data_IF_583481777540
#
_entry.id   IF_583481777540
#
_cell.length_a   1.000
_cell.length_b   1.000
_cell.length_c   1.000
_cell.angle_alpha   90.00
_cell.angle_beta   90.00
_cell.angle_gamma   90.00
#
_symmetry.space_group_name_H-M   'P 1'
#
loop_
_entity.id
_entity.type
_entity.pdbx_description
1 polymer ?
#
# COMPACT_ATOMS: atom_id res chain seq x y z
N UNK A 1 -57.02 14.78 4.37
CA UNK A 1 -55.63 14.93 4.19
C UNK A 1 -55.28 14.32 5.51
N UNK A 2 -54.81 13.42 5.45
CA UNK A 2 -53.99 12.33 6.73
C UNK A 2 -52.82 13.16 6.71
N UNK A 3 -52.29 13.50 7.53
CA UNK A 3 -50.61 13.95 8.00
C UNK A 3 -50.12 12.87 8.40
N UNK A 4 -49.48 11.82 7.84
CA UNK A 4 -48.91 10.70 8.32
C UNK A 4 -47.81 11.21 9.24
N UNK A 5 -47.46 11.54 10.54
CA UNK A 5 -46.45 11.66 11.56
C UNK A 5 -45.56 10.43 11.25
N UNK A 6 -44.17 10.79 10.55
CA UNK A 6 -43.19 10.08 10.81
C UNK A 6 -42.94 10.22 12.22
N UNK A 7 -42.38 8.83 12.86
CA UNK A 7 -41.63 9.01 14.22
C UNK A 7 -40.67 9.14 14.31
N UNK A 8 -40.33 10.14 14.53
CA UNK A 8 -38.66 10.79 15.20
C UNK A 8 -37.88 9.60 15.55
N UNK A 9 -36.92 9.06 14.81
CA UNK A 9 -35.55 8.08 14.94
C UNK A 9 -35.12 8.67 16.65
N UNK A 10 -35.12 7.59 17.53
CA UNK A 10 -35.16 8.20 19.13
C UNK A 10 -33.54 8.78 18.93
N UNK A 11 -33.03 9.34 19.79
CA UNK A 11 -31.17 9.91 19.86
C UNK A 11 -30.64 8.30 20.26
N UNK A 12 -29.88 7.89 19.20
CA UNK A 12 -29.17 6.39 19.16
C UNK A 12 -28.15 6.22 20.59
N UNK A 13 -28.31 5.52 21.62
CA UNK A 13 -27.85 6.02 22.52
C UNK A 13 -26.21 5.69 22.46
N UNK A 14 -25.13 5.93 22.75
CA UNK A 14 -23.55 5.83 22.27
C UNK A 14 -22.92 4.65 22.37
N UNK A 15 -22.32 4.35 21.52
CA UNK A 15 -21.45 3.09 21.33
C UNK A 15 -20.36 3.28 22.47
N UNK A 16 -20.60 1.82 23.74
CA UNK A 16 -19.72 1.28 24.86
C UNK A 16 -18.30 0.64 23.95
N UNK A 17 -18.16 0.46 22.67
CA UNK A 17 -16.92 0.01 22.16
C UNK A 17 -16.63 1.17 20.90
N UNK A 18 -15.83 1.73 20.92
CA UNK A 18 -14.78 2.91 20.13
C UNK A 18 -14.18 2.30 18.98
N UNK A 19 -14.33 3.01 17.81
CA UNK A 19 -13.33 2.14 16.86
C UNK A 19 -12.00 3.20 16.16
N UNK A 20 -10.75 3.09 16.91
CA UNK A 20 -9.73 3.68 16.37
C UNK A 20 -8.80 2.57 14.72
N UNK A 21 -8.89 3.95 14.06
CA UNK A 21 -8.23 3.35 12.96
C UNK A 21 -7.08 4.24 12.33
N UNK A 22 -5.83 3.46 12.02
CA UNK A 22 -4.44 4.16 11.66
C UNK A 22 -4.03 3.47 11.14
N UNK A 23 -3.93 3.79 9.58
CA UNK A 23 -3.01 3.24 8.87
C UNK A 23 -1.24 2.99 9.37
N UNK A 24 -0.53 2.30 8.95
CA UNK A 24 0.60 2.05 9.67
C UNK A 24 1.20 2.30 8.50
N UNK A 25 2.10 3.48 8.65
CA UNK A 25 3.42 4.31 7.95
C UNK A 25 4.59 3.12 8.16
N UNK A 26 5.59 3.30 7.58
CA UNK A 26 7.06 2.28 7.24
C UNK A 26 8.04 3.59 7.92
N UNK A 27 9.01 3.54 8.89
CA UNK A 27 9.99 4.48 9.42
C UNK A 27 10.48 4.42 8.22
N UNK A 28 10.90 5.78 8.19
CA UNK A 28 11.64 6.67 7.48
C UNK A 28 12.88 7.49 7.69
N UNK A 29 14.64 7.29 7.20
CA UNK A 29 15.63 7.65 7.97
C UNK A 29 15.18 9.39 7.95
N UNK A 30 15.46 9.80 8.82
CA UNK A 30 15.67 12.00 8.95
C UNK A 30 17.06 11.78 8.21
N UNK A 31 17.10 12.34 7.16
CA UNK A 31 18.67 13.07 6.76
C UNK A 31 18.86 14.03 7.76
N UNK A 32 19.47 14.07 8.27
CA UNK A 32 20.70 14.75 9.00
C UNK A 32 22.05 15.14 7.99
N UNK A 33 21.78 16.83 8.45
CA UNK A 33 23.01 17.38 7.44
C UNK A 33 23.67 17.94 8.71
N UNK A 34 25.09 17.99 9.04
CA UNK A 34 25.53 18.76 10.05
C UNK A 34 25.47 19.95 9.94
N UNK A 35 25.39 20.64 10.49
CA UNK A 35 24.98 22.30 10.38
C UNK A 35 26.99 22.39 10.65
N UNK A 36 27.12 23.54 9.96
CA UNK A 36 28.52 24.04 10.43
C UNK A 36 28.73 24.04 11.65
N UNK A 37 30.11 23.70 12.26
CA UNK A 37 30.41 23.93 13.38
C UNK A 37 29.81 25.18 13.81
N UNK A 38 29.76 25.72 15.57
CA UNK A 38 29.60 26.99 15.49
C UNK A 38 30.51 28.05 15.66
N UNK A 39 31.71 27.22 15.63
CA UNK A 39 33.01 28.38 15.35
C UNK A 39 33.97 28.09 14.24
N UNK A 40 33.38 27.59 13.07
CA UNK A 40 33.84 27.79 11.65
C UNK A 40 34.21 29.41 11.00
N UNK A 41 35.48 29.67 11.13
CA UNK A 41 36.06 31.07 10.52
C UNK A 41 34.82 30.83 9.56
N UNK A 42 34.76 32.13 9.37
CA UNK A 42 33.85 32.74 7.78
C UNK A 42 34.22 33.20 6.33
N UNK A 43 35.49 32.81 6.59
CA UNK A 43 36.26 31.77 5.62
C UNK A 43 36.45 30.62 4.82
N UNK A 44 36.10 29.65 5.64
CA UNK A 44 35.99 28.08 5.30
C UNK A 44 34.70 27.87 4.81
N UNK A 45 34.18 28.05 3.58
CA UNK A 45 33.88 27.01 2.76
C UNK A 45 34.08 26.24 3.07
N UNK A 46 33.61 25.22 3.40
CA UNK A 46 33.93 23.17 4.22
C UNK A 46 33.30 23.13 2.66
N UNK A 47 34.25 21.77 2.38
CA UNK A 47 33.67 21.40 1.20
C UNK A 47 32.47 20.59 1.60
N UNK A 48 31.15 20.64 0.35
CA UNK A 48 29.99 19.61 0.44
C UNK A 48 30.82 18.49 0.87
N UNK A 49 30.13 17.93 2.11
CA UNK A 49 30.54 16.94 2.13
C UNK A 49 29.09 15.86 1.86
N UNK A 50 29.80 14.52 0.66
CA UNK A 50 28.92 13.58 -0.01
C UNK A 50 27.79 13.20 1.25
N UNK A 51 26.60 13.56 1.09
CA UNK A 51 25.42 13.48 1.77
C UNK A 51 25.02 11.76 1.87
N UNK A 52 25.47 10.96 1.07
CA UNK A 52 25.24 9.73 0.90
C UNK A 52 26.13 8.99 0.23
N UNK A 53 27.11 8.17 0.82
CA UNK A 53 27.57 6.89 0.60
C UNK A 53 27.88 6.38 1.82
N UNK A 54 26.97 5.09 2.02
CA UNK A 54 27.46 4.44 3.30
C UNK A 54 28.70 3.89 3.37
N UNK A 55 29.04 3.87 4.20
CA UNK A 55 30.27 4.23 4.88
C UNK A 55 31.12 2.64 4.57
N UNK A 56 32.41 3.36 3.76
CA UNK A 56 33.08 2.00 3.11
C UNK A 56 34.00 1.81 4.15
N UNK A 57 33.79 1.05 4.81
CA UNK A 57 34.92 0.29 6.32
C UNK A 57 36.10 0.27 6.07
N UNK A 58 37.10 0.91 6.30
CA UNK A 58 38.51 1.47 6.31
C UNK A 58 38.82 0.17 7.05
N UNK A 59 39.76 -0.53 6.56
CA UNK A 59 40.51 -1.40 6.95
C UNK A 59 40.89 -1.08 8.79
N UNK A 60 41.28 0.04 9.16
CA UNK A 60 41.38 0.42 10.63
C UNK A 60 40.67 0.77 11.58
N UNK A 61 39.43 0.98 10.97
CA UNK A 61 38.35 1.56 11.54
C UNK A 61 38.64 2.85 12.24
N UNK A 62 39.21 3.76 11.63
CA UNK A 62 39.24 5.26 11.88
C UNK A 62 38.63 5.97 11.50
N UNK A 63 37.71 5.75 10.32
CA UNK A 63 37.11 6.73 9.56
C UNK A 63 35.67 6.49 9.92
N UNK A 64 34.42 6.05 11.32
CA UNK A 64 33.59 5.86 11.21
C UNK A 64 32.59 7.12 11.66
N UNK A 65 33.70 8.19 12.22
CA UNK A 65 33.25 9.43 12.50
C UNK A 65 34.37 10.91 13.02
N UNK A 66 34.44 11.28 11.95
CA UNK A 66 35.56 12.33 12.01
C UNK A 66 35.74 13.52 13.30
N UNK A 67 34.31 13.68 13.44
CA UNK A 67 34.03 14.71 14.47
C UNK A 67 32.73 14.18 14.67
N UNK A 68 32.67 13.73 16.07
CA UNK A 68 31.22 12.77 16.91
C UNK A 68 30.70 13.92 17.28
N UNK A 69 29.77 14.00 16.32
CA UNK A 69 28.28 14.97 16.87
C UNK A 69 27.17 13.90 17.49
N UNK A 70 25.97 14.40 18.08
CA UNK A 70 25.16 13.81 18.84
C UNK A 70 24.28 12.93 17.73
N UNK A 71 23.95 12.12 16.76
CA UNK A 71 23.03 11.74 16.02
C UNK A 71 21.76 11.34 16.73
N UNK A 72 21.34 12.21 16.43
CA UNK A 72 19.31 11.75 16.61
C UNK A 72 18.77 10.66 16.11
N UNK A 73 17.59 10.44 16.90
CA UNK A 73 17.09 8.98 16.40
C UNK A 73 16.73 8.94 14.41
N UNK A 74 17.84 8.11 14.42
CA UNK A 74 17.91 7.83 12.88
C UNK A 74 16.79 7.64 11.95
N UNK A 75 15.62 6.78 12.76
CA UNK A 75 14.50 6.22 12.50
C UNK A 75 13.29 7.50 13.22
N UNK A 76 12.54 7.79 12.26
CA UNK A 76 11.61 8.52 12.75
C UNK A 76 10.41 8.47 11.57
N UNK A 77 9.18 8.64 12.52
CA UNK A 77 7.71 7.79 11.59
C UNK A 77 7.37 9.62 10.83
N UNK A 78 7.15 9.64 9.82
CA UNK A 78 6.63 10.57 8.75
C UNK A 78 5.76 11.45 9.91
N UNK A 79 6.04 12.40 9.93
CA UNK A 79 5.18 13.87 10.52
C UNK A 79 3.84 13.59 9.92
N UNK A 80 3.38 13.22 8.89
CA UNK A 80 1.80 13.05 8.36
C UNK A 80 1.98 11.78 7.52
N UNK A 81 0.60 11.22 7.22
CA UNK A 81 0.26 10.06 7.11
C UNK A 81 0.53 9.88 5.65
N UNK A 82 1.29 10.11 4.47
CA UNK A 82 1.65 10.07 3.34
C UNK A 82 0.70 10.34 2.41
N UNK A 83 1.02 10.52 1.09
CA UNK A 83 -0.14 10.09 0.14
C UNK A 83 -0.09 8.40 -0.05
N UNK A 84 -1.34 7.58 -0.69
CA UNK A 84 -1.26 6.38 -1.30
C UNK A 84 -0.64 6.07 -2.46
N UNK A 85 0.05 5.07 -2.73
CA UNK A 85 0.35 4.97 -4.50
C UNK A 85 -0.28 3.45 -4.82
N UNK A 86 -0.17 3.95 -6.48
CA UNK A 86 -0.57 2.52 -6.51
C UNK A 86 0.77 1.77 -7.11
N UNK A 87 0.09 0.41 -6.56
CA UNK A 87 1.31 -0.41 -6.34
C UNK A 87 2.00 -0.76 -4.88
N UNK A 88 1.74 -0.10 -4.22
CA UNK A 88 1.87 -0.13 -2.58
C UNK A 88 0.93 -1.39 -2.41
N UNK A 89 1.18 -1.96 -1.09
CA UNK A 89 0.33 -2.66 -0.18
C UNK A 89 -0.26 -1.45 1.11
N UNK A 90 -1.45 -1.25 0.74
CA UNK A 90 -2.19 -0.02 2.03
C UNK A 90 -2.05 -1.26 3.27
N UNK A 91 -2.08 -0.69 3.99
CA UNK A 91 -1.44 -1.43 5.30
C UNK A 91 -2.16 -0.70 6.52
N UNK A 92 -3.71 -0.86 7.37
CA UNK A 92 -3.64 -0.06 8.56
C UNK A 92 -4.02 -1.35 9.54
N UNK A 93 -3.80 -0.62 10.83
CA UNK A 93 -4.70 -1.34 12.09
C UNK A 93 -5.85 -0.84 12.98
N UNK A 94 -6.60 -1.87 12.88
CA UNK A 94 -7.78 -1.85 13.48
C UNK A 94 -8.53 -1.97 15.17
N UNK A 95 -8.42 -0.92 15.83
CA UNK A 95 -8.72 -1.18 16.97
C UNK A 95 -10.06 -0.78 17.85
N UNK A 96 -10.51 -1.91 18.06
CA UNK A 96 -12.60 -1.66 18.65
C UNK A 96 -11.75 -1.26 20.51
N UNK A 97 -11.64 -0.56 20.92
CA UNK A 97 -11.39 -0.41 22.31
C UNK A 97 -12.91 -0.75 23.15
N UNK A 98 -12.58 -1.41 24.15
CA UNK A 98 -14.34 -1.07 25.27
C UNK A 98 -13.82 0.08 26.40
N UNK A 99 -14.76 1.12 25.74
CA UNK A 99 -14.55 2.24 26.64
C UNK A 99 -15.52 1.99 27.97
N UNK A 100 -15.86 0.63 28.35
CA UNK A 100 -16.92 0.85 29.94
C UNK A 100 -15.80 1.19 30.53
N UNK A 101 -16.25 1.61 31.99
CA UNK A 101 -15.65 2.53 32.88
C UNK A 101 -14.96 1.17 33.78
N UNK A 102 -13.98 0.55 34.60
CA UNK A 102 -13.93 -0.33 34.88
C UNK A 102 -14.88 0.04 36.33
N UNK A 103 -15.52 -0.75 37.05
CA UNK A 103 -16.34 -0.67 38.13
C UNK A 103 -14.73 -0.74 39.46
N UNK A 104 -14.21 -1.44 39.23
CA UNK A 104 -12.84 -1.49 40.16
C UNK A 104 -12.32 -0.10 40.72
N UNK A 105 -12.11 0.64 39.46
CA UNK A 105 -11.42 1.71 39.76
C UNK A 105 -12.58 3.40 40.15
N UNK A 106 -12.26 3.99 40.86
CA UNK A 106 -12.92 5.03 41.07
C UNK A 106 -12.53 6.40 40.29
N UNK A 107 -13.71 6.83 39.52
CA UNK A 107 -13.89 7.59 38.07
C UNK A 107 -12.93 9.14 38.60
N UNK A 108 -11.83 8.92 38.37
CA UNK A 108 -10.61 9.70 38.39
C UNK A 108 -10.89 10.89 37.24
N UNK A 109 -12.05 10.95 36.20
CA UNK A 109 -12.11 11.61 34.86
C UNK A 109 -13.02 13.08 35.05
N UNK A 110 -13.34 13.11 36.70
CA UNK A 110 -14.32 14.50 36.60
C UNK A 110 -13.67 15.08 37.69
N UNK A 111 -12.85 15.22 38.48
CA UNK A 111 -12.19 15.60 40.23
C UNK A 111 -11.15 17.27 39.44
N UNK A 112 -11.24 17.28 38.70
CA UNK A 112 -10.83 18.73 38.69
C UNK A 112 -10.94 19.71 38.34
N UNK A 113 -12.69 20.12 38.58
CA UNK A 113 -13.12 21.08 39.24
C UNK A 113 -13.30 21.71 40.59
N UNK A 114 -13.10 22.27 41.31
CA UNK A 114 -12.88 22.85 42.60
C UNK A 114 -14.58 23.90 42.09
N UNK A 115 -15.26 23.20 43.73
CA UNK A 115 -16.57 24.14 43.64
C UNK A 115 -17.95 23.34 42.84
N UNK A 116 -17.95 21.66 42.33
CA UNK A 116 -18.81 21.42 41.63
C UNK A 116 -19.11 19.92 43.21
N UNK A 117 -20.50 20.48 43.79
CA UNK A 117 -20.97 19.25 44.41
C UNK A 117 -20.76 17.86 43.68
N UNK A 118 -20.57 16.46 44.20
CA UNK A 118 -20.51 15.26 43.38
C UNK A 118 -21.91 14.96 43.20
N UNK A 119 -22.67 15.24 42.25
CA UNK A 119 -23.78 14.74 41.79
C UNK A 119 -23.67 12.91 41.59
N UNK A 120 -24.09 12.38 42.41
CA UNK A 120 -24.34 11.20 42.57
C UNK A 120 -25.12 10.50 41.32
N UNK A 121 -24.36 10.45 40.05
CA UNK A 121 -24.69 9.96 38.75
C UNK A 121 -25.47 8.69 39.32
N UNK A 122 -26.63 8.35 39.26
CA UNK A 122 -26.87 6.84 39.19
C UNK A 122 -26.29 5.96 38.93
N UNK A 123 -26.27 4.86 39.71
CA UNK A 123 -25.20 3.46 39.03
C UNK A 123 -25.22 3.18 37.69
N UNK A 124 -25.15 3.42 37.21
CA UNK A 124 -24.69 3.00 35.84
C UNK A 124 -24.68 1.32 35.74
N UNK A 125 -25.69 0.68 34.84
CA UNK A 125 -25.92 -0.45 35.20
C UNK A 125 -24.71 -1.23 34.71
N UNK A 126 -24.11 -2.09 35.27
CA UNK A 126 -22.94 -2.90 35.38
C UNK A 126 -23.23 -3.34 33.78
N UNK A 127 -22.48 -2.93 32.71
CA UNK A 127 -22.61 -3.25 31.10
C UNK A 127 -21.45 -4.54 31.02
N UNK A 128 -21.17 -5.03 30.17
CA UNK A 128 -20.02 -6.30 29.43
C UNK A 128 -20.24 -6.36 27.85
N UNK A 129 -19.18 -6.40 27.39
CA UNK A 129 -19.16 -6.10 26.42
C UNK A 129 -18.87 -7.92 25.70
N UNK A 130 -18.89 -8.23 24.60
CA UNK A 130 -18.92 -9.87 24.57
C UNK A 130 -19.25 -10.06 22.96
N UNK A 131 -18.32 -11.17 22.11
CA UNK A 131 -18.69 -11.20 21.11
C UNK A 131 -18.07 -10.36 19.55
N UNK A 132 -16.92 -9.40 20.07
CA UNK A 132 -16.83 -8.10 19.55
C UNK A 132 -15.99 -8.77 18.11
N UNK A 133 -17.30 -8.32 17.18
CA UNK A 133 -16.38 -8.44 15.91
C UNK A 133 -15.62 -7.43 14.26
N UNK A 134 -14.82 -7.48 14.17
CA UNK A 134 -13.99 -5.91 13.40
C UNK A 134 -14.47 -6.54 11.68
N UNK A 135 -15.24 -6.31 11.01
CA UNK A 135 -15.68 -6.70 9.60
C UNK A 135 -15.01 -5.71 8.77
N UNK A 136 -14.03 -5.58 7.81
CA UNK A 136 -13.01 -5.33 7.04
C UNK A 136 -13.15 -4.70 5.51
N UNK A 137 -14.01 -3.83 4.64
CA UNK A 137 -14.26 -4.01 3.52
C UNK A 137 -13.36 -2.73 2.65
N UNK A 138 -12.76 -3.20 1.51
CA UNK A 138 -12.44 -1.77 0.65
C UNK A 138 -12.91 -1.74 -0.71
N UNK A 139 -13.38 -0.46 -0.79
CA UNK A 139 -14.25 -0.35 -2.13
C UNK A 139 -12.73 0.32 -3.07
N UNK A 140 -12.54 0.15 -4.47
CA UNK A 140 -12.33 0.70 -5.54
C UNK A 140 -13.16 1.74 -6.41
N UNK A 141 -12.05 2.59 -6.70
CA UNK A 141 -12.52 3.52 -7.87
C UNK A 141 -13.62 2.80 -9.04
N UNK A 142 -12.65 1.97 -9.20
CA UNK A 142 -13.11 1.34 -10.54
C UNK A 142 -14.24 0.31 -10.48
N UNK A 143 -15.03 -0.29 -9.49
CA UNK A 143 -15.84 -1.44 -8.91
C UNK A 143 -16.75 -0.80 -8.10
N UNK A 144 -18.16 -1.19 -8.42
CA UNK A 144 -19.03 -1.10 -7.19
C UNK A 144 -18.90 -1.73 -6.46
N UNK A 145 -18.58 -3.24 -6.38
CA UNK A 145 -18.29 -4.41 -5.46
C UNK A 145 -16.95 -3.35 -4.77
N UNK A 146 -17.63 -4.14 -3.24
CA UNK A 146 -16.25 -4.54 -2.44
C UNK A 146 -15.99 -4.93 -1.91
N UNK A 147 -14.70 -5.13 -1.63
CA UNK A 147 -13.64 -6.16 -1.12
C UNK A 147 -13.69 -6.31 -0.20
N UNK A 148 -13.87 -8.10 0.84
CA UNK A 148 -13.70 -7.93 1.79
C UNK A 148 -12.06 -8.19 2.20
N UNK A 149 -11.50 -7.92 3.43
CA UNK A 149 -10.32 -7.99 3.92
C UNK A 149 -10.03 -9.09 4.87
N UNK A 150 -9.23 -9.64 5.10
CA UNK A 150 -8.63 -10.39 6.26
C UNK A 150 -7.81 -10.11 7.32
N UNK A 151 -8.37 -10.22 8.18
CA UNK A 151 -7.81 -8.96 9.36
C UNK A 151 -6.89 -10.15 10.59
N UNK A 152 -5.31 -9.89 10.02
CA UNK A 152 -4.39 -10.71 10.32
C UNK A 152 -3.87 -10.21 12.09
N UNK A 153 -4.18 -10.56 13.08
CA UNK A 153 -3.92 -10.27 14.71
C UNK A 153 -3.50 -11.28 15.78
N UNK A 154 -3.13 -10.64 16.64
CA UNK A 154 -2.44 -12.07 17.54
C UNK A 154 -3.21 -12.83 18.50
N UNK A 155 -4.48 -12.16 18.25
CA UNK A 155 -5.49 -13.15 19.41
C UNK A 155 -6.59 -13.58 17.99
N UNK A 156 -5.86 -14.71 17.54
CA UNK A 156 -7.20 -15.33 16.24
C UNK A 156 -7.97 -15.54 16.98
N UNK A 157 -9.36 -15.64 17.12
CA UNK A 157 -10.49 -16.40 17.60
C UNK A 157 -10.50 -18.06 17.84
N UNK A 158 -10.72 -19.32 18.71
CA UNK A 158 -10.83 -20.66 18.30
C UNK A 158 -11.44 -20.79 17.44
N UNK A 159 -12.50 -20.44 17.26
CA UNK A 159 -12.88 -20.73 15.54
C UNK A 159 -13.36 -19.73 14.46
N UNK A 160 -13.13 -19.77 13.43
CA UNK A 160 -13.77 -19.01 12.57
C UNK A 160 -15.27 -18.28 12.77
N UNK A 161 -15.41 -16.98 13.03
CA UNK A 161 -16.83 -16.55 13.10
C UNK A 161 -17.37 -16.27 14.70
N UNK A 162 -16.18 -16.36 15.47
CA UNK A 162 -16.45 -16.03 16.85
C UNK A 162 -15.93 -15.14 17.28
N UNK A 163 -16.46 -13.98 17.74
CA UNK A 163 -16.12 -12.82 18.40
C UNK A 163 -15.26 -12.61 19.45
N UNK A 164 -14.53 -11.64 19.64
CA UNK A 164 -13.99 -11.87 20.87
C UNK A 164 -14.49 -11.21 22.57
N UNK A 165 -14.95 -11.23 23.73
CA UNK A 165 -14.88 -10.93 24.81
C UNK A 165 -13.65 -9.46 25.36
N UNK A 166 -14.50 -8.63 25.48
CA UNK A 166 -13.35 -7.35 26.13
C UNK A 166 -13.38 -7.06 27.61
N UNK A 167 -12.43 -7.42 28.30
CA UNK A 167 -12.73 -6.25 30.01
C UNK A 167 -13.19 -4.97 29.34
N UNK A 168 -13.05 -4.23 30.81
CA UNK A 168 -13.76 -2.92 30.42
C UNK A 168 -11.87 -2.49 30.52
N UNK A 169 -11.75 -1.36 29.41
CA UNK A 169 -9.99 -0.93 28.93
C UNK A 169 -9.79 -1.87 28.16
N UNK A 170 -9.89 -2.63 27.45
CA UNK A 170 -9.61 -3.99 26.78
C UNK A 170 -9.90 -3.11 25.39
N UNK A 171 -8.60 -3.86 24.43
CA UNK A 171 -8.47 -3.81 22.47
C UNK A 171 -8.35 -5.13 21.72
N UNK A 172 -9.95 -4.73 20.92
CA UNK A 172 -9.17 -6.15 20.18
C UNK A 172 -8.44 -5.02 19.04
N UNK A 173 -7.12 -5.96 18.56
CA UNK A 173 -6.31 -5.06 17.37
C UNK A 173 -6.16 -6.21 16.07
N UNK A 174 -6.73 -5.40 15.11
CA UNK A 174 -6.46 -6.08 13.77
C UNK A 174 -5.90 -5.36 12.67
N UNK A 175 -4.82 -6.20 11.73
CA UNK A 175 -4.78 -5.22 10.86
C UNK A 175 -4.93 -6.00 9.46
N UNK A 176 -5.24 -5.06 8.45
CA UNK A 176 -5.39 -4.95 7.54
C UNK A 176 -4.39 -4.67 6.83
N UNK A 177 -4.49 -5.86 5.34
CA UNK A 177 -3.64 -5.17 4.32
C UNK A 177 -4.68 -4.96 2.91
N UNK A 178 -3.96 -4.44 2.45
CA UNK A 178 -4.93 -4.65 0.46
C UNK A 178 -3.89 -3.68 -0.40
N UNK A 179 -3.47 -4.62 -2.02
CA UNK A 179 -3.17 -4.29 -2.70
C UNK A 179 -3.82 -3.19 -3.54
N UNK A 180 -3.17 -1.69 -3.55
CA UNK A 180 -3.71 -0.71 -4.42
C UNK A 180 -3.41 -0.92 -5.61
N UNK A 181 -4.57 -1.02 -6.92
CA UNK A 181 -3.83 -1.19 -8.34
C UNK A 181 -4.89 -0.30 -8.83
N UNK A 182 -5.44 0.83 -8.69
CA UNK A 182 -6.59 1.59 -9.37
C UNK A 182 -6.14 2.87 -8.72
N UNK A 183 -6.14 3.99 -9.43
CA UNK A 183 -6.44 5.54 -9.08
C UNK A 183 -7.16 5.77 -8.70
N UNK A 184 -7.43 6.86 -7.63
CA UNK A 184 -8.72 7.83 -7.10
C UNK A 184 -9.16 7.28 -5.65
N UNK A 185 -10.72 7.53 -5.65
CA UNK A 185 -11.10 7.39 -4.26
C UNK A 185 -11.14 5.74 -3.90
N UNK A 186 -10.39 5.46 -2.69
CA UNK A 186 -10.22 4.08 -1.71
C UNK A 186 -11.60 4.78 -0.90
N UNK A 187 -12.34 3.91 -0.22
CA UNK A 187 -12.77 3.44 0.70
C UNK A 187 -12.82 2.53 1.71
N UNK A 188 -12.15 2.52 2.88
CA UNK A 188 -12.32 1.53 3.45
C UNK A 188 -13.37 1.56 4.58
N UNK A 189 -14.14 0.14 4.38
CA UNK A 189 -15.22 0.49 5.05
C UNK A 189 -15.24 -0.68 6.55
N UNK A 190 -15.41 0.03 7.77
CA UNK A 190 -15.22 -0.81 8.58
C UNK A 190 -16.62 -0.91 9.54
N UNK A 191 -16.78 -2.31 9.94
CA UNK A 191 -17.86 -2.56 10.84
C UNK A 191 -17.57 -3.33 11.77
N UNK A 192 -17.78 -2.73 12.83
CA UNK A 192 -17.96 -3.20 14.37
C UNK A 192 -19.08 -3.83 14.86
N UNK A 193 -19.21 -5.15 15.38
CA UNK A 193 -20.86 -5.52 15.60
C UNK A 193 -19.97 -6.77 17.60
N UNK A 194 -20.91 -6.38 18.20
CA UNK A 194 -20.46 -6.55 19.54
C UNK A 194 -22.15 -7.25 20.44
N UNK A 195 -22.04 -7.72 21.45
CA UNK A 195 -22.89 -7.78 21.90
C UNK A 195 -22.56 -7.23 23.49
N UNK A 196 -23.84 -6.17 23.68
CA UNK A 196 -23.88 -5.75 24.96
C UNK A 196 -24.44 -6.09 25.77
N UNK A 197 -24.06 -6.09 27.22
CA UNK A 197 -25.46 -7.06 28.30
C UNK A 197 -24.99 -6.36 29.76
N UNK A 198 -26.14 -6.57 29.86
CA UNK A 198 -26.47 -5.47 31.06
C UNK A 198 -27.02 -6.82 32.26
N UNK A 199 -27.15 -6.98 33.62
CA UNK A 199 -27.87 -7.73 34.57
C UNK A 199 -28.86 -8.36 34.26
N UNK A 200 -29.88 -7.35 33.26
CA UNK A 200 -31.12 -7.81 33.30
C UNK A 200 -31.57 -8.05 31.61
N UNK A 201 -30.32 -7.60 30.77
CA UNK A 201 -30.72 -7.80 29.14
C UNK A 201 -29.79 -7.85 28.77
N UNK A 202 -29.35 -8.28 27.56
CA UNK A 202 -28.69 -7.99 26.34
C UNK A 202 -28.85 -7.81 24.93
N UNK A 203 -27.94 -7.01 24.11
CA UNK A 203 -28.63 -6.50 22.67
C UNK A 203 -27.38 -6.63 22.18
N UNK A 204 -27.38 -7.24 21.02
CA UNK A 204 -26.42 -7.14 19.88
C UNK A 204 -26.54 -5.35 19.10
N UNK A 205 -24.87 -4.62 19.16
CA UNK A 205 -25.07 -3.65 18.40
C UNK A 205 -24.26 -3.30 17.24
N UNK A 206 -24.44 -2.42 16.32
CA UNK A 206 -23.05 -2.70 15.02
C UNK A 206 -23.35 -0.97 15.01
N UNK A 207 -22.00 -0.91 14.23
CA UNK A 207 -21.76 0.44 13.87
C UNK A 207 -20.74 0.36 12.45
N UNK A 208 -21.44 1.34 11.46
CA UNK A 208 -20.30 1.32 10.64
C UNK A 208 -19.62 2.17 10.21
N UNK A 209 -18.37 2.12 10.05
CA UNK A 209 -17.13 4.03 9.80
C UNK A 209 -17.10 3.80 8.68
N UNK A 210 -16.57 4.71 7.49
CA UNK A 210 -16.16 4.99 6.11
C UNK A 210 -14.61 6.30 6.31
N UNK A 211 -14.07 5.05 5.88
CA UNK A 211 -12.39 6.15 5.61
C UNK A 211 -12.03 5.89 4.05
N UNK A 212 -12.51 7.19 3.81
CA UNK A 212 -12.03 7.69 2.11
C UNK A 212 -10.61 8.22 2.04
N UNK A 213 -9.88 7.53 1.30
CA UNK A 213 -8.58 8.21 1.02
C UNK A 213 -8.53 8.61 -0.72
N UNK A 214 -7.64 9.14 -1.24
CA UNK A 214 -6.84 9.31 -2.53
C UNK A 214 -6.05 8.52 -2.70
N UNK A 215 -5.68 7.41 -3.95
CA UNK A 215 -4.33 6.68 -4.58
C UNK A 215 -4.15 7.30 -5.34
N UNK A 216 -3.08 7.75 -5.66
CA UNK A 216 -2.20 8.23 -6.94
C UNK A 216 -1.61 7.46 -7.46
N UNK A 217 -0.95 7.44 -8.80
CA UNK A 217 0.12 7.08 -9.49
C UNK A 217 1.04 6.95 -8.78
N UNK A 218 2.41 6.06 -8.74
CA UNK A 218 3.67 5.84 -7.88
C UNK A 218 4.54 5.71 -9.78
N UNK A 219 4.03 5.18 -10.49
CA UNK A 219 4.39 4.87 -11.69
C UNK A 219 3.73 4.51 -13.11
N UNK A 220 3.97 5.68 -14.15
CA UNK A 220 3.13 5.38 -15.21
C UNK A 220 3.93 4.83 -16.11
N UNK A 221 3.32 4.06 -16.86
CA UNK A 221 3.40 2.96 -17.95
C UNK A 221 2.90 3.49 -19.17
N UNK A 222 3.88 4.01 -20.14
CA UNK A 222 3.25 4.08 -21.57
C UNK A 222 4.01 3.08 -22.54
N UNK A 223 3.18 2.59 -23.25
CA UNK A 223 3.49 1.56 -24.42
C UNK A 223 3.54 1.94 -25.36
N UNK A 224 4.28 0.99 -26.79
CA UNK A 224 4.17 1.48 -28.32
C UNK A 224 4.60 0.03 -27.96
N UNK A 225 3.99 -0.40 -29.04
CA UNK A 225 4.47 -1.82 -30.26
C UNK A 225 4.72 -1.06 -31.49
N UNK A 226 5.66 -2.13 -31.97
CA UNK A 226 6.65 -1.95 -33.66
C UNK A 226 6.33 -3.13 -33.81
N UNK A 227 6.51 -3.17 -35.50
CA UNK A 227 6.56 -4.19 -35.98
C UNK A 227 7.81 -4.13 -36.88
N UNK A 228 8.24 -5.38 -36.55
CA UNK A 228 10.00 -5.85 -36.93
C UNK A 228 9.96 -6.58 -38.13
N UNK A 229 11.17 -6.47 -38.79
CA UNK A 229 11.13 -7.04 -39.78
C UNK A 229 11.46 -8.81 -39.76
N UNK A 230 10.40 -10.05 -40.43
CA UNK A 230 10.51 -11.63 -40.07
C UNK A 230 11.88 -12.02 -40.09
N UNK A 231 12.55 -13.14 -38.57
CA UNK A 231 14.10 -13.37 -39.10
C UNK A 231 14.02 -14.15 -40.37
N UNK A 232 15.12 -14.11 -40.52
CA UNK A 232 15.65 -14.91 -41.70
C UNK A 232 15.93 -16.51 -41.00
N UNK A 233 15.23 -17.41 -41.37
CA UNK A 233 15.41 -18.64 -40.57
C UNK A 233 16.51 -19.34 -41.40
N UNK A 234 17.59 -19.34 -40.56
CA UNK A 234 18.81 -20.39 -40.45
C UNK A 234 18.33 -21.65 -40.88
N UNK A 235 17.41 -22.54 -40.47
CA UNK A 235 17.21 -24.03 -40.71
C UNK A 235 16.16 -24.38 -41.27
N UNK A 236 15.34 -23.37 -41.79
CA UNK A 236 14.03 -23.88 -42.98
C UNK A 236 13.78 -23.19 -43.31
N UNK A 237 13.51 -23.99 -45.05
CA UNK A 237 13.23 -22.51 -46.34
C UNK A 237 12.09 -22.28 -46.38
N UNK A 238 11.90 -21.55 -45.37
CA UNK A 238 10.60 -20.32 -45.31
C UNK A 238 11.20 -19.15 -44.36
N UNK A 239 9.86 -18.18 -45.17
CA UNK A 239 9.80 -17.17 -43.81
C UNK A 239 9.93 -17.71 -42.17
N UNK A 240 10.90 -16.66 -41.45
CA UNK A 240 10.67 -17.14 -40.02
C UNK A 240 9.81 -16.35 -39.60
N UNK A 241 9.59 -16.82 -38.06
CA UNK A 241 7.63 -16.16 -37.31
C UNK A 241 8.35 -14.21 -37.59
N UNK A 242 6.72 -14.07 -37.52
CA UNK A 242 6.77 -12.37 -37.13
C UNK A 242 7.12 -12.11 -36.26
N UNK A 243 7.94 -10.83 -36.24
CA UNK A 243 9.00 -10.23 -35.13
C UNK A 243 7.95 -8.57 -34.82
N UNK A 244 8.15 -8.37 -33.39
CA UNK A 244 7.66 -7.24 -32.86
C UNK A 244 8.62 -6.36 -32.33
N UNK A 245 8.28 -5.45 -31.80
CA UNK A 245 9.44 -4.28 -30.87
C UNK A 245 8.67 -4.00 -29.55
N UNK A 246 8.19 -4.14 -28.56
CA UNK A 246 7.41 -3.59 -27.78
C UNK A 246 8.43 -2.51 -26.81
N UNK A 247 8.59 -1.07 -26.83
CA UNK A 247 8.96 -0.05 -25.95
C UNK A 247 8.02 0.15 -24.86
N UNK A 248 8.36 0.28 -23.47
CA UNK A 248 7.78 0.46 -22.71
C UNK A 248 8.71 1.85 -21.73
N UNK A 249 7.99 3.03 -21.53
CA UNK A 249 8.67 4.41 -20.92
C UNK A 249 7.89 4.23 -19.35
N UNK A 250 8.59 4.05 -18.32
CA UNK A 250 8.54 3.78 -17.38
C UNK A 250 8.81 4.96 -16.13
N UNK A 251 7.80 5.99 -15.73
CA UNK A 251 7.81 7.11 -15.26
C UNK A 251 7.92 7.55 -13.95
N UNK A 252 8.70 7.57 -12.45
CA UNK A 252 8.34 7.88 -11.37
C UNK A 252 7.20 9.25 -11.26
N UNK A 253 6.22 8.82 -11.05
CA UNK A 253 5.25 10.02 -10.66
C UNK A 253 5.22 9.95 -9.49
N UNK A 254 6.17 9.10 -8.24
CA UNK A 254 6.04 9.66 -6.74
C UNK A 254 6.73 10.74 -6.51
N UNK A 255 6.88 10.67 -5.12
CA UNK A 255 7.32 11.87 -4.04
C UNK A 255 8.81 11.28 -3.73
N UNK A 256 9.00 10.12 -3.68
CA UNK A 256 10.09 9.28 -3.40
C UNK A 256 10.76 8.36 -4.63
N UNK A 257 12.02 8.37 -3.98
CA UNK A 257 12.78 7.70 -5.01
C UNK A 257 12.26 6.20 -5.52
N UNK A 258 12.67 5.62 -6.40
CA UNK A 258 12.25 4.34 -6.43
C UNK A 258 13.43 3.51 -7.41
N UNK A 259 13.67 1.95 -7.27
CA UNK A 259 14.95 1.40 -7.62
C UNK A 259 13.93 0.45 -8.67
N UNK A 260 14.37 -0.02 -9.55
CA UNK A 260 13.39 -0.66 -10.75
C UNK A 260 13.84 -2.46 -10.30
N UNK A 261 13.42 -3.36 -9.91
CA UNK A 261 13.94 -4.62 -9.32
C UNK A 261 14.07 -5.18 -10.55
N UNK A 262 12.46 -5.64 -11.03
CA UNK A 262 12.31 -6.19 -12.21
C UNK A 262 11.06 -5.78 -13.08
N UNK A 263 11.10 -5.79 -14.71
CA UNK A 263 10.46 -5.72 -15.10
C UNK A 263 10.31 -6.91 -16.81
N UNK A 264 8.87 -7.75 -16.53
CA UNK A 264 9.17 -8.61 -17.03
C UNK A 264 7.86 -8.86 -18.54
N UNK A 265 8.00 -9.10 -19.45
CA UNK A 265 6.26 -9.14 -19.79
C UNK A 265 5.88 -11.14 -19.71
N UNK A 266 4.55 -11.02 -19.10
CA UNK A 266 4.27 -12.23 -19.30
C UNK A 266 3.58 -13.03 -20.44
N UNK A 267 4.12 -13.08 -21.03
CA UNK A 267 3.30 -13.95 -22.65
C UNK A 267 2.09 -14.53 -22.80
N UNK A 268 1.73 -14.46 -23.60
CA UNK A 268 0.50 -15.23 -24.48
C UNK A 268 1.12 -16.82 -24.71
N UNK A 269 0.65 -17.96 -25.34
CA UNK A 269 1.22 -19.12 -25.60
C UNK A 269 1.79 -18.62 -27.13
N UNK A 270 2.87 -19.11 -27.89
CA UNK A 270 3.35 -19.23 -29.41
C UNK A 270 4.05 -17.95 -29.26
N UNK A 271 4.31 -16.91 -28.04
CA UNK A 271 4.91 -15.61 -28.09
C UNK A 271 7.14 -16.40 -27.47
N UNK A 272 7.48 -15.76 -27.75
CA UNK A 272 8.53 -15.61 -26.97
C UNK A 272 9.50 -14.41 -27.15
N UNK A 273 10.02 -13.51 -26.26
CA UNK A 273 10.97 -12.34 -26.14
C UNK A 273 12.38 -12.47 -26.23
N UNK A 274 12.95 -11.58 -26.47
CA UNK A 274 13.98 -11.42 -26.37
C UNK A 274 14.10 -9.86 -24.92
N UNK A 275 14.99 -9.94 -23.67
CA UNK A 275 14.82 -8.84 -23.37
C UNK A 275 16.16 -7.85 -23.42
N UNK A 276 15.94 -6.83 -23.96
CA UNK A 276 17.05 -5.99 -24.07
C UNK A 276 17.60 -4.40 -22.68
N UNK A 277 16.82 -5.03 -21.97
CA UNK A 277 16.95 -4.86 -20.71
C UNK A 277 18.52 -4.41 -19.43
N UNK A 278 18.31 -3.85 -18.40
CA UNK A 278 19.59 -4.36 -17.66
C UNK A 278 19.32 -5.74 -17.28
N UNK A 279 18.52 -6.39 -16.81
CA UNK A 279 18.64 -7.64 -16.41
C UNK A 279 18.89 -8.46 -17.27
N UNK A 280 19.14 -8.51 -18.46
CA UNK A 280 19.99 -9.33 -19.61
C UNK A 280 21.30 -9.21 -20.11
N UNK A 281 21.64 -7.87 -19.38
CA UNK A 281 23.09 -7.26 -19.89
C UNK A 281 23.69 -7.72 -18.57
N UNK A 282 23.40 -7.63 -17.66
CA UNK A 282 23.67 -7.73 -16.35
C UNK A 282 24.09 -6.46 -15.23
N UNK A 283 23.57 -5.54 -15.90
CA UNK A 283 23.61 -3.70 -15.62
C UNK A 283 23.34 -2.72 -14.39
N UNK A 284 23.86 -2.62 -13.74
CA UNK A 284 23.01 -2.09 -12.74
C UNK A 284 21.80 -1.74 -12.76
N UNK A 285 20.88 -2.42 -11.55
CA UNK A 285 19.83 -2.02 -11.43
C UNK A 285 19.39 -0.06 -11.93
N UNK A 286 17.93 0.31 -12.71
CA UNK A 286 18.09 1.51 -12.89
C UNK A 286 17.53 2.03 -11.31
N UNK A 287 17.80 3.33 -11.14
CA UNK A 287 17.00 4.44 -9.99
C UNK A 287 16.54 5.59 -10.51
N UNK A 288 15.19 5.76 -10.11
CA UNK A 288 14.56 6.92 -10.49
C UNK A 288 14.11 7.31 -9.86
N UNK A 289 14.65 8.98 -9.91
CA UNK A 289 13.83 10.20 -8.79
C UNK A 289 12.42 10.53 -9.29
N UNK A 290 11.79 11.31 -8.68
CA UNK A 290 10.93 11.66 -8.85
C UNK A 290 10.79 12.85 -10.75
N UNK A 291 10.14 12.23 -11.39
CA UNK A 291 9.44 12.72 -12.66
C UNK A 291 10.77 11.83 -13.57
N UNK A 292 11.64 11.39 -13.09
CA UNK A 292 12.51 10.49 -13.92
C UNK A 292 12.14 9.47 -15.15
N UNK A 293 12.34 9.23 -16.02
CA UNK A 293 12.18 7.90 -16.94
C UNK A 293 12.77 7.25 -17.30
N UNK A 294 12.43 6.30 -17.15
CA UNK A 294 13.24 4.80 -17.98
C UNK A 294 12.46 4.08 -19.05
N UNK A 295 13.30 3.82 -19.97
CA UNK A 295 13.19 3.04 -21.26
C UNK A 295 13.36 1.76 -21.19
N UNK A 296 12.51 0.56 -21.36
CA UNK A 296 12.87 -0.66 -21.59
C UNK A 296 12.06 -0.83 -22.85
N UNK A 297 12.56 -2.25 -23.56
CA UNK A 297 12.24 -2.78 -24.67
C UNK A 297 12.06 -4.25 -24.93
N UNK A 298 11.59 -4.91 -25.10
CA UNK A 298 11.41 -6.22 -25.63
C UNK A 298 11.21 -6.83 -26.74
N UNK A 299 12.11 -7.58 -27.52
CA UNK A 299 11.56 -7.79 -28.85
C UNK A 299 11.13 -8.99 -28.71
N UNK A 300 9.74 -9.56 -29.55
CA UNK A 300 8.78 -10.72 -29.38
C UNK A 300 8.89 -10.86 -30.63
N UNK A 301 9.19 -12.26 -30.60
CA UNK A 301 8.82 -13.72 -31.46
C UNK A 301 7.95 -14.46 -31.60
N UNK A 302 7.31 -14.71 -32.89
CA UNK A 302 6.33 -16.05 -33.05
C UNK A 302 7.01 -17.01 -33.09
N UNK A 303 6.65 -17.98 -31.94
CA UNK A 303 6.87 -19.25 -32.12
C UNK A 303 6.42 -19.93 -33.53
N UNK A 304 7.13 -20.55 -34.07
CA UNK A 304 6.57 -21.53 -35.65
C UNK A 304 7.13 -23.00 -35.31
N UNK A 305 5.95 -23.98 -35.67
CA UNK A 305 6.03 -25.23 -35.71
C UNK A 305 5.33 -26.17 -36.72
N UNK A 306 6.45 -26.21 -37.88
CA UNK A 306 6.14 -27.38 -39.07
C UNK A 306 5.71 -26.00 -40.08
N UNK A 307 6.53 -25.05 -39.81
CA UNK A 307 5.92 -23.51 -40.64
C UNK A 307 5.09 -22.72 -40.33
N UNK A 308 4.03 -23.51 -39.76
CA UNK A 308 2.87 -22.55 -39.17
C UNK A 308 3.24 -21.59 -37.82
N UNK A 309 2.59 -20.40 -37.99
CA UNK A 309 3.02 -19.64 -36.63
C UNK A 309 1.39 -19.51 -35.67
N UNK A 310 2.12 -20.03 -34.80
CA UNK A 310 1.48 -20.51 -33.37
C UNK A 310 0.49 -19.62 -32.57
N UNK A 311 0.60 -17.76 -33.19
CA UNK A 311 0.11 -17.05 -32.36
C UNK A 311 -1.42 -16.31 -33.34
N UNK A 312 -2.70 -16.85 -32.74
CA UNK A 312 -4.22 -16.29 -33.22
C UNK A 312 -4.17 -15.45 -32.89
N UNK A 313 -4.60 -14.47 -34.16
CA UNK A 313 -5.06 -12.67 -34.21
C UNK A 313 -6.32 -12.83 -33.86
N UNK A 314 -6.51 -12.57 -32.53
CA UNK A 314 -8.37 -12.29 -31.97
C UNK A 314 -8.71 -10.90 -33.20
N UNK A 315 -9.57 -10.88 -33.73
CA UNK A 315 -10.44 -9.85 -34.23
C UNK A 315 -9.20 -8.52 -35.02
N UNK A 316 -7.98 -9.23 -35.47
CA UNK A 316 -7.15 -8.76 -35.73
C UNK A 316 -5.93 -7.87 -35.50
N UNK A 317 -5.93 -8.25 -34.00
CA UNK A 317 -5.28 -7.95 -33.18
C UNK A 317 -4.01 -8.96 -32.94
N UNK A 318 -3.05 -8.97 -32.51
CA UNK A 318 -1.98 -9.86 -31.30
C UNK A 318 -1.68 -9.50 -29.96
N UNK A 319 -2.63 -10.21 -29.62
CA UNK A 319 -1.66 -10.25 -28.18
C UNK A 319 -0.55 -10.52 -27.84
N UNK A 320 -0.02 -9.69 -26.98
CA UNK A 320 1.48 -10.36 -26.74
C UNK A 320 0.93 -11.31 -25.03
N UNK A 321 0.55 -10.17 -24.37
CA UNK A 321 0.98 -10.41 -23.01
C UNK A 321 0.57 -9.22 -22.15
N UNK A 322 1.19 -9.61 -20.66
CA UNK A 322 0.98 -8.17 -19.63
C UNK A 322 2.52 -7.75 -19.24
N UNK A 323 2.76 -6.94 -18.90
CA UNK A 323 3.99 -6.33 -18.47
C UNK A 323 3.51 -6.19 -16.59
N UNK A 324 4.18 -6.66 -16.08
CA UNK A 324 4.83 -6.67 -14.48
C UNK A 324 6.06 -5.88 -14.22
N UNK A 325 5.76 -4.95 -13.88
CA UNK A 325 7.16 -3.89 -12.84
C UNK A 325 6.85 -4.04 -11.25
N UNK A 326 8.15 -4.55 -10.93
CA UNK A 326 8.38 -4.56 -8.99
C UNK A 326 9.59 -3.30 -9.06
N UNK A 327 9.43 -2.76 -7.85
CA UNK A 327 10.73 -2.30 -7.70
C UNK A 327 10.25 -1.80 -6.19
N UNK A 328 11.66 -1.17 -5.87
CA UNK A 328 11.70 -1.26 -4.08
C UNK A 328 12.05 0.59 -3.98
N UNK A 329 11.18 1.10 -3.12
CA UNK A 329 11.34 2.11 -2.26
C UNK A 329 12.32 2.89 -1.37
N UNK A 330 12.16 3.38 -0.76
CA UNK A 330 12.72 3.80 0.51
C UNK A 330 13.09 2.72 1.57
N UNK A 331 13.96 2.53 2.08
CA UNK A 331 13.88 1.42 3.78
C UNK A 331 13.54 -0.24 2.66
N UNK A 332 13.51 -0.69 1.80
CA UNK A 332 13.21 -1.99 1.05
C UNK A 332 11.85 -1.62 1.07
N UNK A 333 11.17 -0.70 1.00
CA UNK A 333 9.62 -1.15 0.47
C UNK A 333 9.27 -1.28 -0.55
N UNK A 334 8.13 -2.49 -0.71
CA UNK A 334 8.04 -2.98 -2.07
C UNK A 334 6.69 -2.59 -3.00
N UNK A 335 7.19 -2.45 -3.91
CA UNK A 335 6.27 -2.25 -4.86
C UNK A 335 5.90 -3.06 -6.38
N UNK A 336 4.48 -2.51 -7.27
CA UNK A 336 4.14 -3.68 -7.75
C UNK A 336 3.22 -3.03 -9.07
N UNK A 337 3.52 -3.24 -10.22
CA UNK A 337 2.01 -2.58 -11.32
C UNK A 337 2.30 -3.96 -12.26
N UNK A 338 1.59 -4.29 -12.41
CA UNK A 338 1.15 -4.75 -13.60
C UNK A 338 -0.47 -4.32 -14.71
N UNK A 339 0.37 -4.17 -16.30
CA UNK A 339 -0.59 -3.64 -17.00
C UNK A 339 -1.64 -4.38 -17.62
N UNK A 340 -2.47 -4.08 -18.30
CA UNK A 340 -3.36 -4.67 -19.03
C UNK A 340 -2.88 -5.58 -20.10
N UNK A 341 -4.03 -6.52 -20.87
CA UNK A 341 -3.25 -7.25 -22.21
C UNK A 341 -2.70 -6.19 -23.06
N UNK A 342 -1.27 -6.24 -22.90
CA UNK A 342 -1.27 -5.54 -24.49
C UNK A 342 -1.14 -5.98 -25.30
N UNK A 343 -0.63 -5.22 -26.93
CA UNK A 343 -0.65 -6.03 -27.67
C UNK A 343 -0.90 -5.01 -29.47
N UNK A 344 -0.37 -5.16 -30.65
CA UNK A 344 -0.59 -4.43 -31.62
C UNK A 344 -1.95 -5.09 -32.66
N UNK A 345 -2.67 -3.82 -33.18
CA UNK A 345 -2.68 -4.25 -34.01
C UNK A 345 -2.24 -4.60 -35.65
N UNK A 346 -2.55 -5.50 -36.32
CA UNK A 346 -1.81 -5.59 -37.62
C UNK A 346 -2.08 -4.77 -38.81
N UNK A 347 -1.43 -4.02 -38.62
CA UNK A 347 -0.85 -2.80 -39.70
C UNK A 347 -0.79 -3.28 -41.21
N UNK A 348 -1.67 -3.61 -42.14
CA UNK A 348 -1.57 -3.95 -43.43
C UNK A 348 -0.35 -2.90 -43.96
N UNK A 349 1.07 -3.50 -43.60
CA UNK A 349 2.23 -2.45 -44.67
C UNK A 349 1.75 -2.38 -45.63
#
# INVERSE_FOLDING_TARGET
MSHQRYPSEGLKEPHSVSLKVLRLSRPSLTAQYPIQPPLAPPLTNSLPIPASLAYTPSPNGDDANPEPFILSPILTLPPSFGSAYVGETFSCTLCANNEIPDPTLPDTALSSQPGVTPQLRPPAAKKTIRDVRIEAEMKTPGSAATVKLEAIGAAAPPSPGEGTDLQPGDTLQRVVNFDLKEEGNHVLAVTISYYEATETSGRTRTFRKLYQFICKSSLIVRTKPGVLPPARSTTAKGPGGRRWVLEAQLENCGEDVVQLERVVLDLEPGLTYVDCNWEATGSAKPVLHPGEVEQTCFVLEETVVDGVGMVRSQEGRVVFGVLSIGWRGEMGNRGFLSTGKLGTRHGQG
#
